data_IF_238740509960
#
_entry.id   IF_238740509960
#
_cell.length_a   1.000
_cell.length_b   1.000
_cell.length_c   1.000
_cell.angle_alpha   90.00
_cell.angle_beta   90.00
_cell.angle_gamma   90.00
#
_symmetry.space_group_name_H-M   'P 1'
#
loop_
_entity.id
_entity.type
_entity.pdbx_description
1 polymer ?
#
# COMPACT_ATOMS: atom_id res chain seq x y z
N UNK A 1 31.26 13.89 10.62
CA UNK A 1 32.56 14.54 11.36
C UNK A 1 32.99 13.93 10.62
N UNK A 2 34.29 14.76 9.98
CA UNK A 2 35.62 14.54 9.77
C UNK A 2 36.52 14.76 10.61
N UNK A 3 37.55 14.36 10.94
CA UNK A 3 38.69 14.66 11.85
C UNK A 3 40.15 14.79 10.92
N UNK A 4 40.83 15.73 10.95
CA UNK A 4 41.99 15.62 10.54
C UNK A 4 43.25 15.94 12.07
N UNK A 5 44.54 15.83 11.67
CA UNK A 5 45.59 15.83 12.39
C UNK A 5 46.67 15.90 11.70
N UNK A 6 47.38 16.56 12.04
CA UNK A 6 48.75 17.09 11.77
C UNK A 6 49.87 16.06 11.93
N UNK A 7 50.15 16.04 10.99
CA UNK A 7 51.70 14.85 10.74
C UNK A 7 53.07 14.62 11.52
N UNK A 8 52.94 16.13 11.36
CA UNK A 8 54.44 16.86 12.30
C UNK A 8 53.95 16.62 14.37
N UNK A 9 52.81 17.20 14.43
CA UNK A 9 52.52 17.11 15.74
C UNK A 9 51.42 16.53 16.49
N UNK A 10 51.71 15.50 17.03
CA UNK A 10 50.61 14.56 18.02
C UNK A 10 49.73 15.80 18.68
N UNK A 11 48.25 15.52 18.36
CA UNK A 11 46.94 16.11 18.92
C UNK A 11 46.87 17.66 18.81
N UNK A 12 47.45 18.40 17.63
CA UNK A 12 46.98 19.58 17.07
C UNK A 12 46.27 19.14 15.33
N UNK A 13 44.82 18.69 15.98
CA UNK A 13 43.61 18.68 15.14
C UNK A 13 42.60 19.21 15.83
N UNK A 14 41.86 19.20 14.59
CA UNK A 14 40.23 19.79 14.90
C UNK A 14 39.51 18.96 14.43
N UNK A 15 38.34 18.62 14.32
CA UNK A 15 37.27 18.51 13.46
C UNK A 15 36.58 19.35 12.09
N UNK A 16 36.00 18.89 11.63
CA UNK A 16 34.93 19.66 10.26
C UNK A 16 34.16 18.98 10.19
N UNK A 17 33.02 19.63 10.79
CA UNK A 17 31.59 19.33 10.79
C UNK A 17 30.90 19.92 9.33
N UNK A 18 30.56 18.88 8.55
CA UNK A 18 29.47 18.96 7.14
C UNK A 18 28.36 19.68 7.48
N UNK A 19 27.82 20.30 7.25
CA UNK A 19 26.66 21.06 7.28
C UNK A 19 25.89 20.40 5.75
N UNK A 20 26.15 19.70 5.12
CA UNK A 20 25.64 18.82 3.80
C UNK A 20 26.53 17.47 3.80
N UNK A 21 25.94 16.62 4.03
CA UNK A 21 26.25 15.09 3.15
C UNK A 21 25.60 15.49 2.00
N UNK A 22 26.01 16.02 1.28
CA UNK A 22 25.96 15.25 -0.46
C UNK A 22 26.76 14.54 -0.88
N UNK A 23 26.02 13.23 -0.86
CA UNK A 23 26.11 11.69 -1.59
C UNK A 23 25.98 11.94 -3.38
N UNK A 24 26.97 11.91 -4.19
CA UNK A 24 27.00 12.00 -5.90
C UNK A 24 26.91 10.39 -5.48
N UNK A 25 25.40 9.89 -6.44
CA UNK A 25 25.82 8.63 -6.70
C UNK A 25 24.91 7.75 -5.94
N UNK A 26 24.70 5.83 -5.82
CA UNK A 26 24.27 5.88 -5.12
C UNK A 26 24.46 5.48 -3.74
N UNK A 27 23.51 5.68 -2.73
CA UNK A 27 23.87 5.39 -1.29
C UNK A 27 23.45 3.65 -0.74
N UNK A 28 24.55 3.02 -0.52
CA UNK A 28 24.30 1.44 -0.42
C UNK A 28 24.37 1.72 1.75
N UNK A 29 24.05 1.19 1.96
CA UNK A 29 23.28 0.94 3.59
C UNK A 29 23.37 -0.74 3.87
N UNK A 30 24.62 -0.74 4.23
CA UNK A 30 24.81 -2.54 5.08
C UNK A 30 24.16 -2.76 5.65
N UNK A 31 23.19 -2.20 6.47
CA UNK A 31 22.13 -2.60 7.70
C UNK A 31 20.63 -2.26 7.25
N UNK A 32 20.28 -1.46 8.57
CA UNK A 32 18.83 -0.59 8.47
C UNK A 32 18.54 1.15 7.87
N UNK A 33 18.08 0.78 7.24
CA UNK A 33 17.87 2.74 6.85
C UNK A 33 17.12 3.54 8.40
N UNK A 34 17.56 4.45 9.20
CA UNK A 34 16.92 4.82 10.15
C UNK A 34 16.86 6.30 9.53
N UNK A 35 15.91 6.67 9.46
CA UNK A 35 15.69 8.22 8.91
C UNK A 35 15.09 8.99 10.81
N UNK A 36 15.54 10.01 10.82
CA UNK A 36 14.91 10.74 11.83
C UNK A 36 13.61 10.89 12.04
N UNK A 37 12.49 10.70 11.33
CA UNK A 37 11.42 10.13 11.55
C UNK A 37 11.13 9.04 11.26
N UNK A 38 10.48 8.28 11.60
CA UNK A 38 10.00 7.07 11.81
C UNK A 38 9.21 6.24 12.21
N UNK A 39 7.73 6.69 11.34
CA UNK A 39 6.04 6.46 12.07
C UNK A 39 6.09 5.16 11.69
N UNK A 40 5.65 4.16 12.93
CA UNK A 40 5.13 3.01 12.08
C UNK A 40 3.77 3.11 11.32
N UNK A 41 3.54 2.65 10.20
CA UNK A 41 2.51 2.28 9.31
C UNK A 41 2.26 3.39 8.26
N UNK A 42 3.65 4.10 8.12
CA UNK A 42 3.81 4.87 7.21
C UNK A 42 4.66 4.18 6.28
N UNK A 43 4.21 4.61 4.83
CA UNK A 43 5.36 4.44 3.71
C UNK A 43 5.73 5.60 3.44
N UNK A 44 7.43 5.35 2.35
CA UNK A 44 7.90 6.40 2.24
C UNK A 44 7.35 6.69 0.60
N UNK A 45 7.20 8.27 0.59
CA UNK A 45 6.25 8.51 -1.10
C UNK A 45 7.53 9.63 -1.89
N UNK A 46 7.73 9.61 -2.95
CA UNK A 46 9.37 10.45 -3.22
C UNK A 46 7.82 11.56 -3.88
N UNK A 47 8.00 12.79 -3.26
CA UNK A 47 7.20 14.32 -3.76
C UNK A 47 7.62 14.78 -4.73
N UNK A 48 8.72 14.81 -5.51
CA UNK A 48 9.59 15.29 -6.50
C UNK A 48 11.36 15.80 -5.97
N UNK A 49 11.04 16.20 -4.53
CA UNK A 49 11.81 16.65 -3.81
C UNK A 49 12.74 15.90 -3.09
N UNK A 50 11.88 15.19 -2.17
CA UNK A 50 12.57 14.08 -0.98
C UNK A 50 11.68 13.02 -0.66
N UNK A 51 11.98 12.48 0.02
CA UNK A 51 11.15 10.94 0.76
C UNK A 51 9.87 11.40 1.99
N UNK A 52 9.11 11.49 1.54
CA UNK A 52 8.43 11.69 2.99
C UNK A 52 7.19 10.94 3.48
N UNK A 53 7.10 10.40 4.59
CA UNK A 53 6.27 9.50 5.29
C UNK A 53 5.02 9.61 5.49
N UNK A 54 4.10 8.98 4.14
CA UNK A 54 2.56 8.96 4.35
C UNK A 54 1.99 8.22 4.78
N UNK A 55 0.71 8.41 4.87
CA UNK A 55 -0.42 6.98 5.23
C UNK A 55 -0.76 6.29 3.79
N UNK A 56 -0.82 5.31 4.04
CA UNK A 56 -1.17 4.72 2.81
C UNK A 56 -2.77 4.38 3.05
N UNK A 57 -4.10 5.28 2.47
CA UNK A 57 -5.04 5.60 2.79
C UNK A 57 -5.90 5.39 1.36
N UNK A 58 -7.25 5.16 1.88
CA UNK A 58 -8.54 5.29 0.61
C UNK A 58 -8.87 3.57 0.60
N UNK A 59 -8.38 3.08 -0.72
CA UNK A 59 -8.55 1.47 -0.67
C UNK A 59 -8.11 0.79 -0.19
N UNK A 60 -6.87 1.09 0.81
CA UNK A 60 -6.54 -0.01 1.46
C UNK A 60 -5.21 0.65 2.43
N UNK A 61 -4.57 -0.19 3.29
CA UNK A 61 -4.05 0.48 4.10
C UNK A 61 -3.04 -0.74 4.94
N UNK A 62 -2.14 0.07 5.64
CA UNK A 62 -0.85 -0.72 5.79
C UNK A 62 -0.38 -1.22 7.07
N UNK A 63 -0.45 -2.15 8.05
CA UNK A 63 -0.07 -2.10 9.08
C UNK A 63 2.06 -2.01 9.38
N UNK A 64 2.40 -2.15 10.45
CA UNK A 64 3.74 -1.95 10.68
C UNK A 64 4.27 -3.09 10.51
N UNK A 65 3.87 -3.86 10.56
CA UNK A 65 4.34 -5.66 9.91
C UNK A 65 4.42 -5.67 8.63
N UNK A 66 3.76 -4.63 7.71
CA UNK A 66 3.85 -5.28 5.91
C UNK A 66 2.35 -5.70 5.66
N UNK A 67 1.69 -5.86 6.86
CA UNK A 67 0.07 -6.43 6.12
C UNK A 67 -0.82 -5.24 5.31
N UNK A 68 -0.92 -6.05 4.04
CA UNK A 68 -1.61 -4.85 3.50
C UNK A 68 -3.47 -5.58 3.76
N UNK A 69 -4.33 -4.43 4.15
CA UNK A 69 -6.02 -4.54 4.82
C UNK A 69 -6.78 -3.70 3.39
N UNK A 70 -7.26 -4.69 2.72
CA UNK A 70 -8.20 -3.63 1.85
C UNK A 70 -9.44 -3.28 2.33
N UNK A 71 -9.77 -2.43 1.93
CA UNK A 71 -11.06 -1.14 2.54
C UNK A 71 -12.65 -2.29 2.29
N UNK A 72 -13.26 -2.67 2.85
CA UNK A 72 -15.06 -3.23 2.13
C UNK A 72 -15.46 -2.86 1.62
N UNK A 73 -15.80 -3.39 0.18
CA UNK A 73 -16.21 -2.88 -1.30
C UNK A 73 -17.62 -2.44 -0.78
N UNK A 74 -18.88 -2.50 0.26
CA UNK A 74 -20.16 -2.18 0.30
C UNK A 74 -20.69 -3.36 0.71
N UNK A 75 -20.25 -4.87 0.26
CA UNK A 75 -20.91 -6.32 0.16
C UNK A 75 -20.65 -6.99 1.24
N UNK A 76 -21.26 -7.25 2.07
CA UNK A 76 -21.25 -8.23 3.27
C UNK A 76 -20.67 -9.65 2.77
N UNK A 77 -19.63 -10.43 3.06
CA UNK A 77 -19.06 -11.44 2.63
C UNK A 77 -20.20 -12.73 2.93
N UNK A 78 -20.64 -13.14 2.20
CA UNK A 78 -21.86 -14.46 2.11
C UNK A 78 -21.64 -15.00 0.48
N UNK A 79 -22.75 -16.15 0.18
CA UNK A 79 -22.88 -16.85 -0.84
C UNK A 79 -24.26 -15.59 -1.84
N UNK A 80 -24.15 -15.77 -2.55
CA UNK A 80 -25.21 -15.32 -3.56
C UNK A 80 -25.29 -16.28 -4.45
N UNK A 81 -26.55 -16.57 -5.25
CA UNK A 81 -27.18 -17.18 -5.97
C UNK A 81 -28.25 -16.56 -6.80
N UNK A 82 -27.84 -17.08 -8.23
CA UNK A 82 -28.42 -16.05 -9.30
C UNK A 82 -28.30 -14.62 -9.26
N UNK A 83 -27.02 -14.41 -8.98
CA UNK A 83 -26.68 -12.67 -8.31
C UNK A 83 -27.18 -11.65 -9.16
N UNK A 84 -27.64 -10.78 -8.82
CA UNK A 84 -27.25 -9.17 -9.23
C UNK A 84 -26.26 -8.53 -8.32
N UNK A 85 -25.14 -8.45 -9.31
CA UNK A 85 -23.85 -7.34 -8.67
C UNK A 85 -23.96 -6.03 -9.78
N UNK A 86 -23.20 -5.34 -8.56
CA UNK A 86 -22.85 -4.28 -9.22
C UNK A 86 -21.61 -4.20 -9.06
N UNK A 87 -20.55 -3.15 -9.96
CA UNK A 87 -18.99 -3.15 -10.14
C UNK A 87 -18.95 -1.43 -9.79
N UNK A 88 -17.52 -1.46 -8.95
CA UNK A 88 -17.04 0.19 -9.76
C UNK A 88 -16.14 -0.04 -10.81
N UNK A 89 -15.51 1.53 -11.67
CA UNK A 89 -14.73 1.51 -12.25
C UNK A 89 -13.36 0.85 -11.90
N UNK A 90 -13.37 0.33 -10.87
CA UNK A 90 -11.85 -0.51 -10.52
C UNK A 90 -12.07 -2.00 -10.61
N UNK A 91 -13.42 -2.45 -10.80
CA UNK A 91 -13.68 -3.88 -11.13
C UNK A 91 -14.05 -4.83 -9.64
N UNK A 92 -14.46 -3.81 -8.28
CA UNK A 92 -14.73 -4.17 -7.20
C UNK A 92 -16.41 -4.50 -7.20
N UNK A 93 -16.74 -5.51 -6.65
CA UNK A 93 -17.78 -5.51 -6.35
C UNK A 93 -18.58 -4.95 -5.27
N UNK A 94 -19.79 -3.51 -5.55
CA UNK A 94 -20.04 -2.48 -4.16
C UNK A 94 -21.17 -3.13 -4.55
N UNK A 95 -22.31 -3.76 -4.97
CA UNK A 95 -23.74 -4.42 -4.79
C UNK A 95 -23.35 -5.49 -4.86
N UNK A 96 -24.36 -6.53 -3.95
CA UNK A 96 -24.61 -7.81 -4.49
C UNK A 96 -26.12 -8.45 -3.35
N UNK A 97 -26.61 -8.70 -4.73
CA UNK A 97 -27.71 -9.29 -4.16
C UNK A 97 -28.36 -10.88 -4.62
N UNK A 98 -29.30 -11.93 -3.94
CA UNK A 98 -29.52 -12.94 -4.65
C UNK A 98 -30.94 -12.21 -5.26
N UNK A 99 -30.69 -13.09 -6.75
CA UNK A 99 -31.82 -12.73 -7.79
C UNK A 99 -32.55 -13.97 -7.46
N UNK A 100 -33.53 -13.82 -8.40
CA UNK A 100 -34.70 -15.29 -8.27
C UNK A 100 -33.68 -16.18 -9.33
N UNK A 101 -33.91 -17.52 -8.93
CA UNK A 101 -33.82 -18.43 -10.01
C UNK A 101 -34.31 -18.85 -11.30
N UNK A 102 -33.94 -18.52 -12.59
CA UNK A 102 -34.66 -18.45 -13.74
C UNK A 102 -35.69 -19.84 -13.56
N UNK A 103 -36.54 -20.08 -13.84
CA UNK A 103 -37.51 -21.15 -14.51
C UNK A 103 -36.67 -22.40 -14.63
N UNK A 104 -37.16 -23.44 -13.97
CA UNK A 104 -36.30 -24.83 -14.34
C UNK A 104 -36.57 -25.09 -16.00
N UNK A 105 -35.41 -25.47 -16.69
CA UNK A 105 -35.82 -26.10 -17.96
C UNK A 105 -37.12 -27.27 -18.30
N UNK A 106 -37.72 -27.94 -17.27
CA UNK A 106 -38.83 -28.63 -16.90
C UNK A 106 -40.20 -27.47 -16.88
N UNK A 107 -40.26 -26.93 -16.42
CA UNK A 107 -40.94 -25.76 -16.29
C UNK A 107 -41.53 -25.13 -17.32
N UNK A 108 -40.39 -24.05 -18.53
CA UNK A 108 -40.59 -23.85 -19.21
C UNK A 108 -41.10 -24.75 -20.46
N UNK A 109 -40.54 -25.63 -20.56
CA UNK A 109 -41.51 -26.84 -21.33
C UNK A 109 -43.03 -27.04 -21.02
N UNK A 110 -43.16 -27.40 -19.84
CA UNK A 110 -44.23 -27.44 -19.65
C UNK A 110 -44.83 -27.02 -19.59
N UNK A 111 -45.12 -25.16 -19.65
CA UNK A 111 -45.57 -24.18 -19.72
C UNK A 111 -45.98 -23.92 -21.67
N UNK A 112 -45.28 -24.02 -22.18
CA UNK A 112 -44.68 -24.07 -23.57
C UNK A 112 -45.81 -25.39 -24.31
N UNK A 113 -45.98 -26.52 -23.74
CA UNK A 113 -46.62 -27.65 -24.07
C UNK A 113 -48.41 -27.12 -24.27
N UNK A 114 -48.50 -26.06 -22.64
CA UNK A 114 -49.68 -25.83 -22.31
C UNK A 114 -50.49 -24.92 -22.66
N UNK A 115 -49.98 -24.42 -24.02
CA UNK A 115 -50.46 -23.38 -24.34
C UNK A 115 -50.60 -23.67 -25.65
#
# INVERSE_FOLDING_TARGET
ILYYQCSSHGYMGNHVTTISNHINGDLTVGSKLKLPTNTANKILVADGTSFEEVDLSGDATIASGGALTLANSGVSAASYTSANITVDAKGRVTAASSGSAGASTGFVIAMSIAL
#
